data_IF_851209576979
#
_entry.id   IF_851209576979
#
_cell.length_a   1.000
_cell.length_b   1.000
_cell.length_c   1.000
_cell.angle_alpha   90.00
_cell.angle_beta   90.00
_cell.angle_gamma   90.00
#
_symmetry.space_group_name_H-M   'P 1'
#
loop_
_entity.id
_entity.type
_entity.pdbx_description
1 polymer ?
#
# COMPACT_ATOMS: atom_id res chain seq x y z
N UNK A 1 31.54 -11.54 -25.70
CA UNK A 1 30.95 -10.12 -25.54
C UNK A 1 31.64 -9.82 -24.81
N UNK A 2 32.33 -8.09 -24.90
CA UNK A 2 33.13 -7.77 -24.55
C UNK A 2 33.37 -7.38 -22.87
N UNK A 3 34.65 -7.72 -22.11
CA UNK A 3 34.57 -7.18 -20.57
C UNK A 3 34.86 -5.70 -20.70
N UNK A 4 34.63 -4.71 -21.51
CA UNK A 4 34.89 -3.44 -21.82
C UNK A 4 33.79 -2.79 -20.95
N UNK A 5 32.21 -2.77 -21.03
CA UNK A 5 31.08 -2.52 -20.54
C UNK A 5 31.01 -2.48 -18.99
N UNK A 6 31.79 -3.45 -18.04
CA UNK A 6 32.25 -3.51 -16.95
C UNK A 6 32.92 -2.51 -16.09
N UNK A 7 33.97 -1.41 -16.44
CA UNK A 7 34.94 -0.57 -16.26
C UNK A 7 34.07 0.43 -16.15
N UNK A 8 32.98 0.65 -16.54
CA UNK A 8 32.21 2.14 -16.68
C UNK A 8 31.17 1.71 -15.45
N UNK A 9 31.35 2.80 -14.74
CA UNK A 9 29.97 2.49 -13.18
C UNK A 9 28.68 2.51 -14.29
N UNK A 10 27.57 1.88 -13.94
CA UNK A 10 26.55 1.30 -14.46
C UNK A 10 25.40 2.92 -14.16
N UNK A 11 24.71 3.54 -14.91
CA UNK A 11 23.48 4.81 -14.71
C UNK A 11 22.82 4.37 -15.30
N UNK A 12 21.56 4.49 -14.63
CA UNK A 12 19.92 4.23 -15.08
C UNK A 12 19.36 4.25 -14.41
N UNK A 13 18.22 3.47 -14.23
CA UNK A 13 17.06 2.61 -13.67
C UNK A 13 16.67 1.11 -13.61
N UNK A 14 16.75 0.60 -12.17
CA UNK A 14 16.56 -1.10 -12.74
C UNK A 14 15.07 -0.78 -11.79
N UNK A 15 14.41 -1.49 -12.43
CA UNK A 15 12.65 -1.63 -11.70
C UNK A 15 12.50 -2.53 -10.51
N UNK A 16 12.90 -2.65 -9.51
CA UNK A 16 12.32 -3.93 -8.64
C UNK A 16 11.12 -4.31 -8.59
N UNK A 17 10.56 -5.59 -8.80
CA UNK A 17 9.15 -6.00 -7.97
C UNK A 17 9.85 -6.66 -6.28
N UNK A 18 9.81 -5.40 -5.84
CA UNK A 18 10.46 -5.83 -4.26
C UNK A 18 9.49 -7.16 -3.93
N UNK A 19 9.69 -8.14 -3.68
CA UNK A 19 8.90 -9.25 -2.69
C UNK A 19 8.24 -8.63 -1.09
N UNK A 20 7.58 -9.18 -1.02
CA UNK A 20 6.79 -9.33 0.56
C UNK A 20 7.88 -9.49 1.63
N UNK A 21 7.77 -8.93 2.61
CA UNK A 21 8.71 -9.10 4.12
C UNK A 21 10.38 -8.33 3.64
N UNK A 22 10.35 -7.77 2.50
CA UNK A 22 11.60 -7.46 2.24
C UNK A 22 11.34 -5.80 2.46
N UNK A 23 12.31 -5.16 3.00
CA UNK A 23 12.44 -3.67 2.74
C UNK A 23 13.06 -2.77 2.06
N UNK A 24 13.25 -1.51 1.84
CA UNK A 24 13.10 -1.18 0.33
C UNK A 24 14.96 -0.71 0.38
N UNK A 25 15.54 -0.44 1.85
CA UNK A 25 16.71 0.04 2.02
C UNK A 25 17.64 -1.82 1.68
N UNK A 26 17.36 -3.04 1.73
CA UNK A 26 17.61 -4.57 1.27
C UNK A 26 17.42 -4.31 0.24
N UNK A 27 16.19 -4.12 -0.71
CA UNK A 27 16.45 -4.17 -2.12
C UNK A 27 17.78 -3.24 -2.61
N UNK A 28 17.90 -2.30 -1.82
CA UNK A 28 19.15 -1.87 -2.36
C UNK A 28 20.55 -2.43 -2.07
N UNK A 29 20.56 -3.25 -1.40
CA UNK A 29 21.97 -3.95 -1.08
C UNK A 29 21.74 -5.03 -1.83
N UNK A 30 20.61 -5.72 -1.99
CA UNK A 30 20.67 -6.83 -2.87
C UNK A 30 21.04 -6.15 -4.48
N UNK A 31 20.83 -4.90 -4.71
CA UNK A 31 20.95 -4.76 -6.06
C UNK A 31 22.93 -4.24 -6.13
N UNK A 32 23.26 -3.40 -4.78
CA UNK A 32 24.71 -3.32 -4.49
C UNK A 32 25.56 -4.69 -4.77
N UNK A 33 24.91 -5.98 -3.95
CA UNK A 33 26.16 -7.32 -4.08
C UNK A 33 25.63 -7.75 -5.27
N UNK A 34 24.42 -7.42 -6.07
CA UNK A 34 24.61 -8.25 -7.65
C UNK A 34 25.57 -7.68 -8.32
N UNK A 35 25.61 -5.93 -8.33
CA UNK A 35 26.89 -5.67 -9.27
C UNK A 35 28.14 -5.78 -8.90
N UNK A 36 28.76 -6.06 -7.23
CA UNK A 36 29.95 -6.28 -7.33
C UNK A 36 30.07 -7.47 -7.57
N UNK A 37 29.27 -8.61 -7.58
CA UNK A 37 29.16 -10.17 -7.42
C UNK A 37 29.28 -10.19 -9.14
N UNK A 38 28.88 -9.62 -9.86
CA UNK A 38 28.89 -9.62 -11.47
C UNK A 38 30.31 -8.41 -12.17
N UNK A 39 30.64 -8.33 -11.18
CA UNK A 39 32.06 -7.86 -11.27
C UNK A 39 31.94 -5.89 -11.65
N UNK A 40 30.89 -5.54 -12.02
CA UNK A 40 30.27 -3.95 -12.29
C UNK A 40 31.47 -3.04 -11.53
N UNK A 41 31.60 -2.39 -12.06
CA UNK A 41 32.47 -0.99 -11.13
C UNK A 41 31.36 -0.13 -10.28
N UNK A 42 32.41 -0.23 -9.30
CA UNK A 42 31.45 0.77 -7.95
C UNK A 42 30.74 1.83 -8.70
N UNK A 43 29.36 2.09 -8.60
CA UNK A 43 28.37 2.65 -8.52
C UNK A 43 27.30 3.49 -7.28
N UNK A 44 26.46 4.54 -7.38
CA UNK A 44 25.91 4.89 -6.35
C UNK A 44 24.68 4.10 -6.61
N UNK A 45 23.95 4.11 -5.72
CA UNK A 45 22.42 3.49 -5.61
C UNK A 45 21.72 3.73 -4.39
N UNK A 46 20.44 3.87 -4.88
CA UNK A 46 19.80 4.65 -4.11
C UNK A 46 17.98 4.48 -4.81
N UNK A 47 17.10 4.37 -3.46
CA UNK A 47 15.38 4.09 -4.29
C UNK A 47 14.99 5.56 -4.47
N UNK A 48 13.81 5.32 -5.25
CA UNK A 48 12.89 6.47 -5.52
C UNK A 48 11.49 5.88 -4.68
N UNK A 49 11.55 6.15 -3.62
CA UNK A 49 10.01 5.89 -2.60
C UNK A 49 10.60 4.55 -1.88
N UNK A 50 10.60 4.58 -0.44
CA UNK A 50 10.31 3.41 0.24
C UNK A 50 8.85 2.66 0.11
N UNK A 51 8.66 1.57 0.32
CA UNK A 51 7.86 0.64 0.57
C UNK A 51 7.78 -0.23 2.05
N UNK A 52 7.55 -0.07 2.75
CA UNK A 52 7.16 -0.90 4.13
C UNK A 52 7.35 -2.25 3.61
N UNK A 53 7.81 -3.27 4.78
CA UNK A 53 8.16 -4.26 4.56
C UNK A 53 7.13 -5.50 3.81
N UNK A 54 5.76 -5.22 4.74
CA UNK A 54 4.41 -5.87 3.88
C UNK A 54 4.36 -5.53 2.46
N UNK A 55 4.46 -4.36 2.18
CA UNK A 55 3.84 -3.97 0.54
C UNK A 55 5.30 -4.60 0.16
N UNK A 56 4.09 -5.32 -1.57
CA UNK A 56 5.33 -5.30 -2.67
C UNK A 56 4.97 -5.09 -3.83
N UNK A 57 5.72 -4.83 -4.90
CA UNK A 57 5.95 -4.15 -6.66
C UNK A 57 6.48 -3.29 -7.02
N UNK A 58 6.33 -2.41 -7.43
CA UNK A 58 7.69 -1.23 -8.31
C UNK A 58 8.64 -0.46 -7.43
N UNK A 59 9.32 -1.00 -7.43
CA UNK A 59 10.75 0.01 -6.25
C UNK A 59 11.73 0.20 -7.15
N UNK A 60 11.61 1.58 -7.61
CA UNK A 60 13.00 1.98 -8.46
C UNK A 60 13.64 2.15 -7.64
N UNK A 61 14.93 1.35 -8.17
CA UNK A 61 16.25 1.95 -8.09
C UNK A 61 17.19 2.64 -8.96
N UNK A 62 17.48 3.51 -8.61
CA UNK A 62 18.62 4.40 -9.80
C UNK A 62 19.63 4.25 -9.01
N UNK A 63 20.71 3.74 -10.07
CA UNK A 63 22.24 3.57 -10.42
C UNK A 63 23.01 4.58 -11.27
N UNK A 64 23.65 5.14 -10.18
CA UNK A 64 24.96 6.19 -11.04
C UNK A 64 24.48 7.38 -10.72
N UNK A 65 24.29 8.15 -12.20
CA UNK A 65 23.43 9.63 -12.56
C UNK A 65 22.24 9.61 -12.02
N UNK A 66 21.58 8.40 -12.85
CA UNK A 66 19.92 8.33 -11.88
C UNK A 66 19.57 8.55 -10.30
N UNK A 67 20.76 8.48 -9.71
CA UNK A 67 20.44 8.76 -8.25
C UNK A 67 20.63 10.17 -8.38
N UNK A 68 20.33 11.48 -8.97
CA UNK A 68 20.50 12.75 -8.44
C UNK A 68 18.79 13.15 -9.32
N UNK A 69 17.97 11.78 -9.77
CA UNK A 69 16.58 12.07 -10.45
C UNK A 69 16.11 11.44 -9.21
N UNK A 70 16.44 10.73 -7.92
CA UNK A 70 15.63 9.77 -7.74
C UNK A 70 14.60 10.94 -6.62
N UNK A 71 15.03 12.04 -6.28
CA UNK A 71 13.85 12.91 -5.65
C UNK A 71 12.83 13.55 -6.01
N UNK A 72 13.00 13.34 -7.58
CA UNK A 72 11.66 13.29 -8.41
C UNK A 72 10.57 12.53 -8.60
N UNK A 73 11.05 10.97 -8.17
CA UNK A 73 10.59 10.12 -7.94
C UNK A 73 9.86 9.77 -6.63
N UNK A 74 10.12 10.66 -5.46
CA UNK A 74 9.19 10.52 -3.93
C UNK A 74 8.48 11.85 -4.22
N UNK A 75 8.59 12.81 -5.37
CA UNK A 75 7.44 13.47 -5.22
C UNK A 75 6.35 13.20 -6.57
N UNK A 76 6.40 12.07 -7.37
CA UNK A 76 5.51 11.42 -8.39
C UNK A 76 4.52 10.81 -7.56
N UNK A 77 3.54 10.53 -8.22
CA UNK A 77 1.89 10.01 -7.95
C UNK A 77 2.58 8.70 -7.99
N UNK A 78 1.88 7.90 -7.04
CA UNK A 78 2.17 6.45 -7.22
C UNK A 78 0.68 5.53 -7.35
N UNK A 79 0.77 4.47 -7.87
CA UNK A 79 -0.94 3.73 -7.78
C UNK A 79 -0.32 2.20 -6.86
N UNK A 80 -1.83 2.01 -6.05
CA UNK A 80 -1.50 0.86 -5.13
C UNK A 80 -2.96 -0.15 -5.41
N UNK A 81 -2.33 -1.20 -5.41
CA UNK A 81 -4.02 -2.62 -5.04
C UNK A 81 -3.56 -2.38 -3.64
N UNK A 82 -4.23 -2.73 -2.95
CA UNK A 82 -4.44 -3.01 -1.54
C UNK A 82 -5.90 -3.43 -0.95
N UNK A 83 -5.84 -4.72 -0.07
CA UNK A 83 -6.59 -5.04 0.43
C UNK A 83 -7.51 -4.61 1.77
N UNK A 84 -8.27 -4.22 2.70
CA UNK A 84 -8.58 -3.96 4.01
C UNK A 84 -9.40 -5.08 4.29
N UNK A 85 -9.01 -5.71 5.42
CA UNK A 85 -9.89 -6.93 6.04
C UNK A 85 -10.51 -5.96 7.47
N UNK A 86 -11.86 -6.23 7.27
CA UNK A 86 -12.92 -5.45 8.14
C UNK A 86 -12.64 -6.45 9.98
N UNK A 87 -13.61 -5.86 10.78
CA UNK A 87 -13.53 -6.30 12.29
C UNK A 87 -12.37 -6.46 12.93
N UNK A 88 -11.10 -6.20 12.65
CA UNK A 88 -9.41 -5.77 13.45
C UNK A 88 -9.21 -4.31 12.86
N UNK A 89 -8.63 -3.94 14.34
CA UNK A 89 -7.43 -2.93 13.53
C UNK A 89 -6.58 -3.30 14.42
N UNK A 90 -5.19 -2.99 14.13
CA UNK A 90 -3.97 -3.19 14.50
C UNK A 90 -3.31 -1.86 14.55
N UNK A 91 -2.07 -2.09 15.50
CA UNK A 91 -1.34 -1.05 16.00
C UNK A 91 -0.61 -0.39 14.54
N UNK A 92 0.29 -0.78 13.79
CA UNK A 92 0.75 -1.01 12.65
C UNK A 92 -0.07 -0.43 11.05
N UNK A 93 -1.77 -0.85 11.99
CA UNK A 93 -2.72 -0.99 10.95
C UNK A 93 -2.11 -1.90 9.51
N UNK A 94 -1.79 -2.98 9.56
CA UNK A 94 -0.87 -3.84 8.65
C UNK A 94 -1.09 -5.06 9.73
N UNK A 95 -0.74 -6.17 9.07
CA UNK A 95 -0.82 -7.41 10.03
C UNK A 95 0.63 -8.01 10.35
N UNK A 96 1.25 -6.76 10.43
CA UNK A 96 2.64 -6.83 10.82
C UNK A 96 2.20 -6.92 12.42
N UNK A 97 1.44 -5.64 13.11
CA UNK A 97 0.97 -5.36 14.22
C UNK A 97 0.24 -6.17 15.09
N UNK A 98 0.12 -5.89 16.44
CA UNK A 98 -0.73 -6.56 17.21
C UNK A 98 -2.16 -5.55 17.21
N UNK A 99 -3.59 -7.05 17.51
CA UNK A 99 -4.60 -6.19 17.46
C UNK A 99 -4.90 -5.02 18.54
N UNK A 100 -5.50 -4.29 18.32
CA UNK A 100 -5.82 -3.08 19.42
C UNK A 100 -7.37 -2.68 19.32
N UNK A 101 -8.31 -3.06 18.10
CA UNK A 101 -9.45 -3.38 18.46
C UNK A 101 -10.20 -3.78 17.30
N UNK A 102 -11.78 -3.87 17.80
CA UNK A 102 -12.55 -5.48 17.04
C UNK A 102 -13.57 -4.27 16.79
N UNK A 103 -14.49 -5.08 16.13
CA UNK A 103 -15.75 -4.58 15.94
C UNK A 103 -16.96 -5.80 15.28
N UNK A 104 -17.49 -6.06 16.05
CA UNK A 104 -19.02 -6.92 14.99
C UNK A 104 -19.60 -6.50 13.97
N UNK A 105 -19.16 -5.70 13.49
CA UNK A 105 -19.98 -4.38 12.71
C UNK A 105 -19.30 -5.18 11.12
N UNK A 106 -19.95 -5.66 10.26
CA UNK A 106 -19.51 -5.87 8.81
C UNK A 106 -19.98 -4.75 8.01
N UNK A 107 -19.14 -4.14 7.23
CA UNK A 107 -20.07 -3.31 5.62
C UNK A 107 -21.00 -3.97 4.93
N UNK A 108 -22.14 -3.26 4.39
CA UNK A 108 -22.69 -4.63 3.27
C UNK A 108 -22.06 -4.04 2.44
N UNK A 109 -21.90 -4.71 1.50
CA UNK A 109 -20.94 -4.79 -0.04
C UNK A 109 -20.93 -3.45 -0.73
N UNK A 110 -22.43 -3.01 -1.07
CA UNK A 110 -22.74 -2.01 -2.27
C UNK A 110 -22.36 -0.64 -1.01
N UNK A 111 -22.15 -0.47 0.30
CA UNK A 111 -21.66 0.40 0.68
C UNK A 111 -20.78 1.25 0.72
N UNK A 112 -19.35 0.03 0.02
CA UNK A 112 -17.76 -0.25 -0.31
C UNK A 112 -17.65 1.03 -1.28
N UNK A 113 -18.77 1.16 -1.97
CA UNK A 113 -18.75 1.89 -3.60
C UNK A 113 -18.89 3.31 -3.04
N UNK A 114 -20.07 3.18 -1.98
CA UNK A 114 -20.97 4.55 -1.88
C UNK A 114 -19.57 5.41 -1.03
N UNK A 115 -18.51 4.73 -0.35
CA UNK A 115 -17.72 5.90 0.50
C UNK A 115 -16.72 6.43 -0.58
N UNK A 116 -16.49 5.80 -1.43
CA UNK A 116 -15.31 5.95 -1.93
C UNK A 116 -14.74 7.08 -2.43
N UNK A 117 -15.97 8.04 -2.94
CA UNK A 117 -15.92 9.23 -3.41
C UNK A 117 -15.35 10.00 -2.12
N UNK A 118 -16.08 10.06 -1.10
CA UNK A 118 -15.28 11.11 -0.11
C UNK A 118 -14.08 10.85 0.69
N UNK A 119 -13.12 9.85 -0.31
CA UNK A 119 -11.78 9.96 -0.08
C UNK A 119 -11.27 9.70 -1.69
N UNK A 120 -11.88 10.60 -2.34
CA UNK A 120 -10.94 11.08 -3.21
C UNK A 120 -10.98 12.46 -3.59
N UNK A 121 -10.40 12.92 -4.35
CA UNK A 121 -9.47 14.71 -3.85
C UNK A 121 -8.33 14.99 -2.81
N UNK A 122 -9.28 16.07 -2.26
CA UNK A 122 -7.37 16.12 -1.18
C UNK A 122 -8.28 15.88 0.10
N UNK A 123 -7.77 15.10 0.94
CA UNK A 123 -8.03 14.60 2.33
C UNK A 123 -7.19 14.98 3.48
N UNK A 124 -7.24 15.17 4.71
CA UNK A 124 -6.59 15.40 5.62
C UNK A 124 -6.73 13.71 6.36
N UNK A 125 -4.61 13.23 6.55
CA UNK A 125 -4.71 12.13 6.93
C UNK A 125 -4.13 12.00 7.94
N UNK A 126 -4.21 11.51 9.00
CA UNK A 126 -2.69 11.01 10.08
C UNK A 126 -1.68 9.81 9.73
N UNK A 127 -0.86 10.20 9.51
CA UNK A 127 0.11 8.90 9.14
C UNK A 127 -0.33 8.22 10.08
N UNK A 128 0.73 6.70 9.99
CA UNK A 128 0.39 5.62 11.22
C UNK A 128 1.85 6.09 11.79
N UNK A 129 1.49 5.59 13.50
CA UNK A 129 2.62 5.91 14.28
C UNK A 129 3.79 5.17 14.12
N UNK A 130 3.69 3.70 13.20
CA UNK A 130 4.87 3.05 12.69
C UNK A 130 5.30 3.36 11.00
N UNK A 131 5.72 5.00 11.57
CA UNK A 131 6.20 5.85 10.27
C UNK A 131 7.85 6.00 9.95
N UNK A 132 8.28 5.95 8.77
CA UNK A 132 9.52 6.66 8.57
C UNK A 132 9.34 8.25 8.64
N UNK A 133 8.23 8.82 9.32
CA UNK A 133 8.24 10.05 9.39
C UNK A 133 9.79 10.84 10.34
N UNK A 134 10.05 11.40 10.47
CA UNK A 134 10.92 12.16 11.59
C UNK A 134 10.01 12.96 12.12
N UNK A 135 10.28 13.09 13.84
CA UNK A 135 9.49 13.78 15.12
C UNK A 135 10.64 14.24 15.46
N UNK A 136 10.66 15.09 16.12
CA UNK A 136 11.71 15.79 17.08
C UNK A 136 13.72 15.06 16.74
N UNK A 137 13.85 14.47 15.64
CA UNK A 137 14.70 14.01 14.95
C UNK A 137 15.11 12.54 14.94
N UNK A 138 14.23 11.92 15.42
CA UNK A 138 13.95 10.65 15.46
C UNK A 138 13.02 9.99 14.81
N UNK A 139 12.60 9.21 13.77
CA UNK A 139 11.93 8.50 13.13
C UNK A 139 10.31 7.78 14.10
N UNK A 140 9.32 8.02 13.85
CA UNK A 140 8.30 8.09 14.53
C UNK A 140 8.24 6.25 14.96
N UNK A 141 9.05 5.45 14.30
CA UNK A 141 8.64 4.19 14.15
C UNK A 141 10.04 3.49 15.05
N UNK A 142 10.76 4.22 15.37
CA UNK A 142 12.04 3.89 16.58
C UNK A 142 11.62 4.40 17.77
N UNK A 143 10.70 5.47 18.10
CA UNK A 143 9.97 5.74 19.23
C UNK A 143 8.32 5.13 19.66
N UNK A 144 7.82 4.25 18.34
CA UNK A 144 6.57 3.47 18.83
C UNK A 144 6.91 2.14 19.47
N UNK A 145 8.17 1.84 18.77
CA UNK A 145 8.98 0.79 19.05
C UNK A 145 9.63 1.07 20.49
N UNK A 146 9.59 1.90 20.97
CA UNK A 146 9.96 1.84 22.57
C UNK A 146 8.94 2.22 23.64
N UNK A 147 7.87 2.10 23.10
CA UNK A 147 6.68 2.36 23.17
C UNK A 147 6.22 3.77 23.67
N UNK A 148 6.68 4.85 23.43
CA UNK A 148 6.71 6.15 23.22
C UNK A 148 4.97 6.06 22.77
N UNK A 149 4.14 7.34 22.81
CA UNK A 149 2.94 7.84 22.56
C UNK A 149 3.49 8.86 21.48
N UNK A 150 3.07 8.49 20.68
CA UNK A 150 3.90 9.61 19.08
C UNK A 150 2.51 10.12 18.35
N UNK A 151 2.68 11.51 18.89
CA UNK A 151 1.32 12.31 18.29
C UNK A 151 1.84 12.71 16.91
N UNK A 152 1.38 12.36 15.89
CA UNK A 152 1.74 12.70 14.41
C UNK A 152 0.30 13.60 14.01
N UNK A 153 0.74 14.88 13.08
CA UNK A 153 -0.09 15.73 13.30
C UNK A 153 -0.68 15.34 11.81
N UNK A 154 -1.62 15.73 11.35
CA UNK A 154 -2.83 15.43 10.17
C UNK A 154 -1.93 16.37 8.69
N UNK A 155 -2.10 16.14 7.66
CA UNK A 155 -1.17 16.22 6.41
C UNK A 155 -2.24 16.13 5.31
N UNK A 156 -2.13 17.10 4.68
CA UNK A 156 -2.98 17.23 3.59
C UNK A 156 -2.36 16.03 2.37
N UNK A 157 -3.13 15.28 1.89
CA UNK A 157 -2.53 14.53 0.41
C UNK A 157 -3.80 14.30 -0.58
N UNK A 158 -3.73 13.87 -1.57
CA UNK A 158 -4.39 13.96 -2.69
C UNK A 158 -4.63 12.77 -3.13
N UNK A 159 -6.28 12.03 -3.16
CA UNK A 159 -6.01 10.79 -3.92
C UNK A 159 -6.79 11.12 -5.24
N UNK A 160 -6.22 10.99 -6.06
CA UNK A 160 -6.35 11.26 -7.44
C UNK A 160 -7.78 10.24 -7.84
N UNK A 161 -7.39 8.99 -7.75
CA UNK A 161 -8.35 7.80 -7.80
C UNK A 161 -8.43 7.20 -6.68
N UNK A 162 -9.76 6.54 -6.75
CA UNK A 162 -10.47 5.28 -5.61
C UNK A 162 -11.08 4.49 -5.94
N UNK A 163 -10.81 3.30 -6.41
CA UNK A 163 -12.00 2.46 -7.16
C UNK A 163 -11.98 0.70 -6.72
N UNK A 164 -13.01 0.02 -6.80
CA UNK A 164 -12.64 -1.27 -6.19
C UNK A 164 -12.18 -1.72 -7.35
N UNK A 165 -10.82 -2.47 -7.01
CA UNK A 165 -10.07 -3.37 -7.93
C UNK A 165 -10.71 -4.22 -8.62
N UNK A 166 -10.82 -4.24 -9.75
CA UNK A 166 -10.85 -5.60 -10.83
C UNK A 166 -10.22 -6.83 -10.15
N UNK A 167 -10.66 -7.89 -10.20
CA UNK A 167 -10.28 -9.05 -10.00
C UNK A 167 -8.75 -9.22 -10.85
N UNK A 168 -7.56 -9.35 -9.84
CA UNK A 168 -6.55 -9.99 -10.11
C UNK A 168 -6.19 -11.05 -11.23
N UNK A 169 -6.03 -10.74 -12.77
CA UNK A 169 -6.23 -12.40 -13.49
C UNK A 169 -4.40 -12.67 -12.63
N UNK A 170 -4.12 -13.77 -12.60
CA UNK A 170 -2.98 -14.01 -12.30
C UNK A 170 -2.68 -14.27 -13.91
N UNK A 171 -1.23 -14.64 -13.90
CA UNK A 171 -0.37 -14.74 -15.23
C UNK A 171 -1.12 -15.94 -16.25
N UNK A 172 -2.21 -16.86 -15.60
CA UNK A 172 -3.18 -17.80 -16.21
C UNK A 172 -4.62 -17.35 -16.91
N UNK A 173 -4.83 -16.27 -15.78
CA UNK A 173 -5.79 -15.65 -16.22
C UNK A 173 -7.15 -16.24 -15.48
N UNK A 174 -6.64 -16.69 -14.48
CA UNK A 174 -7.63 -17.43 -13.11
C UNK A 174 -7.99 -16.29 -12.48
N UNK A 175 -8.88 -15.85 -12.09
CA UNK A 175 -9.07 -14.69 -10.75
C UNK A 175 -8.65 -15.57 -9.73
N UNK A 176 -7.92 -14.93 -8.63
CA UNK A 176 -7.47 -15.78 -7.57
C UNK A 176 -8.93 -15.75 -6.71
N UNK A 177 -8.62 -17.04 -6.18
CA UNK A 177 -9.42 -16.96 -5.62
C UNK A 177 -9.93 -16.92 -3.93
N UNK A 178 -10.60 -16.48 -3.29
CA UNK A 178 -10.39 -16.49 -1.50
C UNK A 178 -9.30 -16.61 -0.82
N UNK A 179 -9.19 -18.06 -1.16
CA UNK A 179 -7.93 -18.71 -0.86
C UNK A 179 -6.50 -18.65 -1.08
N UNK A 180 -6.60 -18.19 -2.04
CA UNK A 180 -4.79 -17.84 -2.56
C UNK A 180 -4.61 -16.45 -1.89
N UNK A 181 -5.48 -15.38 -0.92
CA UNK A 181 -4.97 -14.25 -0.35
C UNK A 181 -4.85 -14.43 0.85
N UNK A 182 -5.09 -15.94 0.83
CA UNK A 182 -5.63 -16.34 3.18
C UNK A 182 -4.01 -17.33 3.43
N UNK A 183 -3.19 -17.23 2.33
CA UNK A 183 -2.06 -18.17 3.23
C UNK A 183 -0.88 -17.41 4.05
N UNK A 184 -1.51 -17.43 6.10
CA UNK A 184 -0.90 -17.12 7.12
C UNK A 184 0.35 -18.06 6.57
N UNK A 185 1.50 -17.33 6.04
CA UNK A 185 2.67 -18.61 6.99
C UNK A 185 2.68 -19.59 8.21
N UNK A 186 2.89 -20.72 7.94
CA UNK A 186 3.34 -21.10 9.30
C UNK A 186 4.18 -20.95 9.97
N UNK A 187 4.18 -20.41 10.93
CA UNK A 187 5.20 -19.86 12.04
C UNK A 187 5.59 -20.73 12.99
N UNK A 188 5.97 -21.04 13.54
CA UNK A 188 6.10 -21.81 14.75
C UNK A 188 5.66 -21.45 16.33
N UNK A 189 4.88 -22.32 16.90
CA UNK A 189 4.69 -21.79 18.22
C UNK A 189 5.16 -20.74 19.10
N UNK A 190 5.46 -19.87 19.83
CA UNK A 190 5.65 -19.45 21.37
C UNK A 190 4.34 -18.92 22.03
N UNK A 191 4.07 -19.49 23.01
CA UNK A 191 3.21 -19.39 23.93
C UNK A 191 3.11 -17.73 24.70
N UNK A 192 2.25 -17.09 24.42
CA UNK A 192 1.24 -15.84 24.65
C UNK A 192 1.36 -15.88 26.17
N UNK A 193 2.19 -14.61 27.01
CA UNK A 193 1.38 -14.41 28.77
C UNK A 193 0.65 -13.27 28.83
N UNK A 194 -0.23 -14.12 30.13
CA UNK A 194 -1.55 -13.43 30.12
C UNK A 194 -1.61 -11.83 30.62
N UNK A 195 -3.32 -11.27 29.62
CA UNK A 195 -2.86 -9.74 29.63
C UNK A 195 -3.29 -9.04 30.98
N UNK A 196 -2.36 -8.46 32.11
CA UNK A 196 -2.49 -7.29 33.15
C UNK A 196 -3.63 -6.13 32.00
N UNK A 197 -4.56 -6.06 33.43
CA UNK A 197 -5.66 -4.52 32.73
C UNK A 197 -4.86 -3.39 32.52
N UNK A 198 -4.94 -2.83 31.21
CA UNK A 198 -4.97 -1.35 31.39
C UNK A 198 -6.08 -0.82 31.06
N UNK A 199 -6.10 0.46 31.70
CA UNK A 199 -7.84 1.19 31.71
C UNK A 199 -8.34 2.08 30.49
N UNK A 200 -9.79 1.76 30.15
CA UNK A 200 -9.92 2.66 28.97
C UNK A 200 -9.75 3.92 28.89
N UNK A 201 -9.22 4.51 28.18
CA UNK A 201 -9.77 5.97 28.10
C UNK A 201 -9.52 6.08 26.22
N UNK A 202 -10.18 5.73 25.80
CA UNK A 202 -10.81 6.02 24.40
C UNK A 202 -10.47 7.21 23.54
N UNK A 203 -9.71 8.07 23.03
CA UNK A 203 -10.02 9.41 22.71
C UNK A 203 -10.54 9.45 21.25
N UNK A 204 -11.82 9.92 21.57
CA UNK A 204 -13.24 10.30 20.16
C UNK A 204 -12.32 11.41 19.43
N UNK A 205 -11.52 11.07 17.94
CA UNK A 205 -11.71 12.01 17.25
C UNK A 205 -12.91 12.50 16.79
N UNK A 206 -13.60 14.01 17.08
CA UNK A 206 -14.53 14.19 16.35
C UNK A 206 -14.11 14.94 14.96
N UNK A 207 -14.81 13.80 13.96
CA UNK A 207 -14.94 14.87 12.83
C UNK A 207 -16.24 14.86 12.64
N UNK A 208 -16.71 16.59 12.01
CA UNK A 208 -17.59 17.14 11.98
C UNK A 208 -19.00 16.23 11.06
N UNK A 209 -19.98 15.69 11.31
CA UNK A 209 -20.87 15.12 10.04
C UNK A 209 -21.52 16.47 9.44
N UNK A 210 -21.38 16.37 8.41
CA UNK A 210 -22.64 17.36 7.34
C UNK A 210 -23.65 17.50 8.17
N UNK A 211 -24.17 18.39 8.62
CA UNK A 211 -25.62 18.48 8.71
C UNK A 211 -26.12 19.15 7.39
N UNK A 212 -26.81 18.17 6.70
CA UNK A 212 -27.87 18.09 6.23
C UNK A 212 -28.98 18.59 6.65
N UNK A 213 -29.76 19.82 6.06
CA UNK A 213 -31.08 20.11 6.84
C UNK A 213 -31.85 18.90 5.49
N UNK A 214 -32.79 18.01 6.23
CA UNK A 214 -34.14 17.51 5.47
C UNK A 214 -34.99 18.70 5.19
N UNK A 215 -34.82 19.13 3.91
CA UNK A 215 -36.25 19.57 2.89
C UNK A 215 -37.30 18.21 2.86
N UNK A 216 -38.62 18.35 3.26
CA UNK A 216 -39.60 17.39 2.85
C UNK A 216 -40.18 17.54 1.93
N UNK A 217 -39.64 16.95 0.73
CA UNK A 217 -39.73 16.82 -0.59
C UNK A 217 -40.52 15.55 -1.21
N UNK A 218 -41.76 15.50 -1.17
CA UNK A 218 -42.57 14.04 -1.50
C UNK A 218 -41.63 13.59 -2.84
N UNK A 219 -41.43 11.91 -2.85
CA UNK A 219 -40.87 11.20 -3.69
C UNK A 219 -42.27 11.20 -4.86
N UNK A 220 -41.67 12.07 -5.92
CA UNK A 220 -42.58 11.20 -7.43
C UNK A 220 -42.37 10.17 -7.89
N UNK A 221 -43.65 8.92 -7.64
CA UNK A 221 -43.02 7.97 -7.87
C UNK A 221 -43.26 6.81 -9.27
N UNK A 222 -42.63 7.90 -10.39
CA UNK A 222 -42.43 7.24 -11.39
C UNK A 222 -41.21 7.43 -12.39
N UNK A 223 -40.13 6.18 -11.78
CA UNK A 223 -39.06 5.73 -12.50
C UNK A 223 -39.47 4.34 -12.79
N UNK A 224 -39.55 4.26 -14.11
CA UNK A 224 -40.09 3.16 -14.54
C UNK A 224 -38.27 2.93 -14.75
N UNK A 225 -38.44 0.87 -14.51
CA UNK A 225 -37.83 0.20 -15.02
C UNK A 225 -37.44 -0.12 -16.12
N UNK A 226 -36.21 -0.16 -16.42
CA UNK A 226 -35.73 -0.56 -17.86
C UNK A 226 -34.34 -0.89 -18.39
N UNK A 227 -33.85 -1.71 -17.46
CA UNK A 227 -32.71 -2.97 -17.56
C UNK A 227 -32.66 -3.73 -16.75
N UNK A 228 -32.80 -4.98 -17.10
CA UNK A 228 -32.80 -6.11 -16.57
C UNK A 228 -31.22 -6.47 -15.21
N UNK A 229 -31.00 -4.92 -14.20
CA UNK A 229 -30.19 -5.15 -13.18
C UNK A 229 -30.65 -5.24 -12.10
N UNK A 230 -31.10 -6.76 -11.30
CA UNK A 230 -31.42 -6.07 -10.15
C UNK A 230 -31.19 -4.86 -9.43
N UNK A 231 -32.48 -4.55 -8.51
CA UNK A 231 -32.38 -3.36 -7.93
C UNK A 231 -31.34 -3.35 -6.46
N UNK A 232 -30.49 -2.74 -6.84
CA UNK A 232 -29.30 -2.89 -5.48
C UNK A 232 -30.12 -2.69 -3.72
N UNK A 233 -31.50 -2.04 -3.78
CA UNK A 233 -32.24 -1.70 -3.06
C UNK A 233 -33.53 -2.80 -2.52
N UNK A 234 -33.22 -4.20 -3.44
CA UNK A 234 -34.86 -4.93 -2.60
C UNK A 234 -34.57 -5.60 -1.20
N UNK A 235 -35.50 -5.07 -0.33
CA UNK A 235 -35.22 -5.91 0.88
C UNK A 235 -35.71 -7.02 1.10
N UNK A 236 -35.78 -7.85 0.14
CA UNK A 236 -35.55 -9.23 0.64
C UNK A 236 -34.88 -9.60 -0.12
N UNK A 237 -33.74 -9.15 -0.69
CA UNK A 237 -32.40 -9.93 -1.19
C UNK A 237 -31.33 -9.84 0.58
N UNK A 238 -30.76 -10.74 0.86
CA UNK A 238 -30.04 -10.89 2.32
C UNK A 238 -28.54 -10.09 1.80
N UNK A 239 -28.53 -8.66 3.34
CA UNK A 239 -27.10 -8.16 2.39
C UNK A 239 -26.35 -9.22 2.64
N UNK A 240 -25.52 -8.66 1.81
CA UNK A 240 -24.15 -9.36 1.83
C UNK A 240 -23.06 -8.70 2.32
N UNK A 241 -22.48 -9.19 3.43
CA UNK A 241 -22.22 -8.25 4.30
C UNK A 241 -20.23 -8.99 3.86
N UNK A 242 -19.28 -7.80 3.79
CA UNK A 242 -18.27 -7.84 3.32
C UNK A 242 -17.33 -8.02 4.43
N UNK A 243 -16.33 -8.75 4.75
CA UNK A 243 -15.22 -9.51 5.34
C UNK A 243 -14.45 -8.27 5.25
N UNK A 244 -13.85 -8.10 3.51
CA UNK A 244 -12.35 -7.86 3.42
C UNK A 244 -13.51 -7.10 1.71
N UNK A 245 -12.46 -5.64 1.34
CA UNK A 245 -12.55 -5.13 0.95
C UNK A 245 -10.87 -4.83 -0.53
N UNK A 246 -11.07 -5.17 -1.16
CA UNK A 246 -9.70 -4.89 -2.65
C UNK A 246 -10.13 -3.59 -3.23
N UNK A 247 -8.90 -2.54 -3.29
CA UNK A 247 -9.21 -1.36 -3.67
C UNK A 247 -7.95 -0.65 -4.88
N UNK A 248 -8.03 -0.16 -5.63
CA UNK A 248 -7.10 0.51 -6.50
C UNK A 248 -7.15 1.84 -5.97
N UNK A 249 -5.72 2.39 -5.54
CA UNK A 249 -5.51 3.94 -5.37
C UNK A 249 -4.38 4.43 -6.42
N UNK A 250 -4.60 6.01 -6.83
CA UNK A 250 -4.18 6.29 -7.50
C UNK A 250 -3.38 7.91 -6.16
N UNK A 251 -2.59 8.08 -5.85
CA UNK A 251 -2.35 8.97 -5.07
C UNK A 251 -1.43 9.71 -4.86
N UNK A 252 -0.75 11.12 -3.87
CA UNK A 252 0.42 11.80 -4.18
C UNK A 252 1.40 11.58 -3.40
N UNK A 253 2.10 12.08 -2.95
CA UNK A 253 3.54 12.07 -2.30
C UNK A 253 2.83 11.92 -1.04
N UNK A 254 3.67 11.13 0.16
CA UNK A 254 3.16 11.62 1.15
C UNK A 254 1.68 10.78 1.83
N UNK A 255 1.08 9.86 0.78
CA UNK A 255 0.08 9.05 1.13
C UNK A 255 -0.02 7.96 1.99
N UNK A 256 -0.14 7.73 2.79
CA UNK A 256 -0.17 6.21 3.47
C UNK A 256 -1.55 5.39 3.53
N UNK A 257 -1.53 4.33 2.77
CA UNK A 257 -2.42 3.21 2.44
C UNK A 257 -2.87 2.98 3.53
N UNK A 258 -1.89 2.42 4.47
CA UNK A 258 -2.48 1.87 5.63
C UNK A 258 -3.95 2.70 6.82
N UNK A 259 -3.21 4.15 6.32
CA UNK A 259 -4.08 5.48 7.36
C UNK A 259 -5.78 5.13 6.37
N UNK A 260 -4.91 5.48 5.26
CA UNK A 260 -6.67 5.06 4.07
C UNK A 260 -7.24 4.47 4.11
N UNK A 261 -7.01 3.01 4.85
CA UNK A 261 -7.81 1.76 5.05
C UNK A 261 -8.14 2.19 6.17
N UNK A 262 -8.00 2.44 7.18
CA UNK A 262 -8.00 2.77 9.10
C UNK A 262 -9.51 3.35 8.15
N UNK A 263 -9.36 4.91 8.04
CA UNK A 263 -10.39 6.04 7.46
C UNK A 263 -11.45 5.08 7.09
N UNK A 264 -11.22 4.69 6.15
CA UNK A 264 -12.55 4.14 5.37
C UNK A 264 -13.30 3.08 6.08
N UNK A 265 -12.33 2.44 6.99
CA UNK A 265 -12.81 1.41 7.68
C UNK A 265 -13.69 1.88 8.60
N UNK A 266 -13.44 3.03 9.32
CA UNK A 266 -14.22 3.95 10.60
C UNK A 266 -15.40 4.73 9.77
N UNK A 267 -15.09 5.38 8.32
CA UNK A 267 -16.25 5.27 8.06
C UNK A 267 -17.56 4.98 7.35
N UNK A 268 -17.23 3.17 7.00
CA UNK A 268 -18.16 2.72 6.97
C UNK A 268 -18.42 2.08 8.79
N UNK A 269 -18.04 2.62 9.56
CA UNK A 269 -18.89 2.35 11.50
C UNK A 269 -18.00 0.85 11.46
N UNK A 270 -17.03 0.73 11.09
CA UNK A 270 -16.15 -0.71 11.62
C UNK A 270 -14.84 -0.47 12.11
N UNK A 271 -13.85 -1.53 12.00
CA UNK A 271 -12.62 -1.39 12.01
C UNK A 271 -11.91 -2.01 11.12
N UNK A 272 -10.82 -1.66 10.23
CA UNK A 272 -9.85 -2.64 9.20
C UNK A 272 -8.56 -2.35 9.39
N UNK A 273 -8.13 -2.96 8.89
CA UNK A 273 -6.14 -2.89 8.71
C UNK A 273 -6.17 -3.63 7.43
N UNK A 274 -4.86 -3.06 6.97
CA UNK A 274 -3.86 -3.54 5.29
C UNK A 274 -3.97 -5.15 5.63
N UNK A 275 -4.41 -6.12 4.56
CA UNK A 275 -3.58 -6.84 5.20
C UNK A 275 -2.83 -7.64 3.35
N UNK A 276 -3.36 -6.97 2.30
CA UNK A 276 -2.13 -7.01 1.17
C UNK A 276 -2.09 -5.44 1.08
N UNK A 277 -0.94 -5.19 -0.41
CA UNK A 277 -0.56 -3.86 -0.57
C UNK A 277 0.47 -4.24 -1.55
N UNK A 278 0.33 -3.84 -2.67
CA UNK A 278 0.97 -3.98 -3.72
C UNK A 278 1.35 -2.34 -5.01
N UNK A 279 2.46 -1.73 -4.54
CA UNK A 279 2.60 -0.89 -5.62
C UNK A 279 2.87 -1.25 -6.93
N UNK A 280 1.77 -0.71 -7.62
CA UNK A 280 1.66 -1.30 -9.14
C UNK A 280 2.22 0.22 -10.23
N UNK A 281 2.06 0.91 -9.48
CA UNK A 281 3.11 2.18 -10.22
C UNK A 281 3.76 3.16 -9.48
N UNK A 282 4.90 3.54 -10.26
CA UNK A 282 5.82 4.54 -9.42
C UNK A 282 6.40 5.74 -9.78
N UNK A 283 5.66 6.96 -10.19
CA UNK A 283 5.94 8.06 -11.47
C UNK A 283 5.60 7.41 -12.92
N UNK A 284 6.73 7.34 -13.56
CA UNK A 284 6.79 6.72 -15.07
C UNK A 284 6.64 5.28 -14.81
N UNK A 285 7.51 4.68 -14.13
CA UNK A 285 7.86 3.09 -13.77
C UNK A 285 6.39 2.67 -13.15
N UNK A 286 6.16 0.91 -14.47
CA UNK A 286 4.95 0.19 -14.03
C UNK A 286 5.75 -1.23 -14.04
N UNK A 287 4.72 -1.98 -13.18
CA UNK A 287 5.09 -3.58 -12.83
C UNK A 287 5.46 -4.17 -13.82
N UNK A 288 5.45 -4.04 -15.44
CA UNK A 288 5.44 -4.54 -16.54
C UNK A 288 7.00 -4.88 -16.71
N UNK A 289 7.67 -3.55 -15.73
CA UNK A 289 9.02 -3.02 -15.94
C UNK A 289 9.94 -4.11 -15.42
N UNK A 290 8.97 -3.97 -13.87
CA UNK A 290 10.14 -4.81 -13.08
C UNK A 290 10.57 -5.83 -12.78
N UNK A 291 11.54 -6.12 -12.37
CA UNK A 291 12.38 -7.74 -12.73
C UNK A 291 12.15 -7.85 -11.45
N UNK A 292 11.90 -9.46 -11.31
CA UNK A 292 12.12 -10.29 -9.79
C UNK A 292 13.22 -9.99 -9.02
N UNK A 293 13.41 -10.57 -7.48
CA UNK A 293 14.83 -10.59 -6.66
C UNK A 293 15.58 -12.06 -7.32
N UNK A 294 15.08 -13.08 -8.34
CA UNK A 294 15.76 -13.96 -8.88
C UNK A 294 16.25 -13.52 -10.34
N UNK A 295 16.08 -12.68 -11.02
CA UNK A 295 16.25 -11.68 -12.62
C UNK A 295 17.10 -10.99 -12.29
N UNK A 296 17.38 -10.59 -10.88
CA UNK A 296 18.39 -9.67 -10.08
C UNK A 296 19.61 -10.20 -9.47
N UNK A 297 19.25 -11.55 -9.19
CA UNK A 297 20.65 -12.43 -9.09
C UNK A 297 21.11 -12.78 -10.13
N UNK A 298 20.59 -13.39 -10.80
CA UNK A 298 21.00 -13.35 -12.75
C UNK A 298 22.56 -13.06 -12.85
N UNK A 299 22.43 -11.36 -12.14
CA UNK A 299 23.48 -10.19 -12.62
C UNK A 299 24.94 -10.74 -11.86
N UNK A 300 24.74 -10.76 -10.50
CA UNK A 300 25.74 -11.78 -9.62
C UNK A 300 26.39 -12.82 -10.31
N UNK A 301 25.92 -13.38 -11.24
CA UNK A 301 26.22 -14.97 -11.67
C UNK A 301 26.74 -14.38 -12.95
N UNK A 302 26.65 -12.93 -13.69
CA UNK A 302 27.18 -12.58 -14.96
C UNK A 302 26.18 -12.22 -16.22
N UNK A 303 24.86 -12.71 -15.78
CA UNK A 303 24.17 -12.06 -16.58
C UNK A 303 24.30 -10.22 -17.08
N UNK A 304 24.41 -9.85 -18.43
CA UNK A 304 24.27 -8.62 -18.69
C UNK A 304 23.49 -7.85 -17.95
N UNK A 305 24.01 -6.43 -17.07
CA UNK A 305 22.95 -5.48 -16.58
C UNK A 305 22.19 -4.48 -18.28
N UNK A 306 22.87 -4.30 -18.71
CA UNK A 306 22.51 -3.72 -19.93
C UNK A 306 20.78 -3.84 -20.06
N UNK A 307 20.44 -5.07 -20.29
CA UNK A 307 19.12 -5.07 -20.61
C UNK A 307 17.72 -5.41 -19.82
N UNK A 308 18.67 -4.64 -18.14
CA UNK A 308 17.19 -4.36 -17.31
C UNK A 308 17.54 -2.95 -16.98
N UNK A 309 18.12 -2.33 -17.72
CA UNK A 309 18.31 -0.86 -17.39
C UNK A 309 17.67 -0.03 -18.11
N UNK A 310 16.74 0.66 -17.39
CA UNK A 310 15.98 1.87 -18.28
C UNK A 310 16.84 2.72 -18.18
N UNK A 311 16.97 3.70 -19.65
CA UNK A 311 17.54 4.99 -19.22
C UNK A 311 17.30 6.19 -18.51
N UNK A 312 18.21 7.25 -18.08
CA UNK A 312 18.29 8.11 -16.92
C UNK A 312 16.81 8.91 -17.17
N UNK A 313 17.00 9.32 -18.63
CA UNK A 313 15.83 10.19 -18.74
C UNK A 313 14.06 9.36 -18.50
N UNK A 314 13.95 8.01 -18.39
CA UNK A 314 12.67 7.44 -18.11
C UNK A 314 11.93 7.53 -16.48
N UNK A 315 12.93 8.65 -15.74
CA UNK A 315 12.13 9.06 -14.19
C UNK A 315 12.48 10.54 -14.21
#
# INVERSE_FOLDING_TARGET
>A
MSDDNKTVPPSGWLILDKPRGMGSTQGVSAVKRNLREGGYAKTKVGHGGTLDPLAEGVLPIALGEATKLAGRMLDATKTYVFTIQFGEETDTLDTEGEVVARSDRFPPLAAGAGVLDHFTGEIEQVPPAYSALKVDGKRAYDRARAGEDVELKSRRVTIHSLSLASPLTGEDGEAWSRSDLAQPGEGDGAQAPSPTSASEQAHKPSYPLPHGERTDGELDSTFATTTGRPDPYDPSMPLELAESVTLEATVSKGTYIRSLARDIALALGTRGHVTYLRRTKAGPFREEQAISLDKLNEIGNGAPLQDLLLPIEAG
#
